data_IF_029161534514
#
_entry.id   IF_029161534514
#
_cell.length_a   1.000
_cell.length_b   1.000
_cell.length_c   1.000
_cell.angle_alpha   90.00
_cell.angle_beta   90.00
_cell.angle_gamma   90.00
#
_symmetry.space_group_name_H-M   'P 1'
#
loop_
_entity.id
_entity.type
_entity.pdbx_description
1 polymer ?
#
# COMPACT_ATOMS: atom_id res chain seq x y z
N UNK A 1 -6.86 18.47 -28.55
CA UNK A 1 -8.35 18.93 -28.16
C UNK A 1 -9.45 19.62 -29.31
N UNK A 2 -8.95 20.78 -29.84
CA UNK A 2 -9.91 21.58 -30.49
C UNK A 2 -10.93 20.82 -31.21
N UNK A 3 -9.85 19.53 -32.27
CA UNK A 3 -9.92 18.52 -33.20
C UNK A 3 -11.53 17.69 -32.46
N UNK A 4 -10.84 17.42 -31.24
CA UNK A 4 -12.03 16.76 -30.66
C UNK A 4 -13.37 17.14 -29.96
N UNK A 5 -13.64 18.33 -29.87
CA UNK A 5 -14.43 19.09 -29.53
C UNK A 5 -15.27 19.49 -30.69
N UNK A 6 -14.46 19.83 -31.65
CA UNK A 6 -15.28 19.94 -33.23
C UNK A 6 -15.67 18.94 -33.49
N UNK A 7 -15.29 17.51 -33.19
CA UNK A 7 -16.36 16.62 -33.82
C UNK A 7 -17.11 15.82 -33.00
N UNK A 8 -17.16 16.12 -31.45
CA UNK A 8 -18.19 16.01 -30.29
C UNK A 8 -19.73 17.02 -31.03
N UNK A 9 -19.51 18.20 -30.63
CA UNK A 9 -20.71 19.27 -31.02
C UNK A 9 -21.09 19.15 -32.14
N UNK A 10 -20.38 18.49 -33.36
CA UNK A 10 -20.89 18.18 -35.04
C UNK A 10 -21.85 17.11 -34.26
N UNK A 11 -21.58 15.71 -34.19
CA UNK A 11 -21.97 14.77 -33.79
C UNK A 11 -23.45 15.41 -32.69
N UNK A 12 -23.62 16.56 -31.57
CA UNK A 12 -24.51 16.58 -30.62
C UNK A 12 -25.07 17.50 -31.56
N UNK A 13 -25.24 18.42 -32.21
CA UNK A 13 -26.19 18.98 -33.47
C UNK A 13 -26.51 17.98 -34.14
N UNK A 14 -26.19 17.69 -34.81
CA UNK A 14 -27.01 16.48 -36.03
C UNK A 14 -27.99 15.64 -35.18
N UNK A 15 -27.31 14.51 -34.40
CA UNK A 15 -28.46 14.27 -33.44
C UNK A 15 -29.80 15.06 -32.78
N UNK A 16 -28.83 16.07 -32.68
CA UNK A 16 -30.51 16.69 -31.62
C UNK A 16 -31.50 17.54 -33.07
N UNK A 17 -30.75 17.58 -34.20
CA UNK A 17 -31.75 18.12 -35.14
C UNK A 17 -32.78 17.00 -35.88
N UNK A 18 -32.07 15.79 -35.86
CA UNK A 18 -32.63 15.15 -36.21
C UNK A 18 -34.12 14.42 -34.90
N UNK A 19 -33.60 14.14 -33.69
CA UNK A 19 -34.43 14.10 -32.50
C UNK A 19 -35.63 15.13 -32.36
N UNK A 20 -35.49 16.18 -32.34
CA UNK A 20 -36.55 17.69 -32.53
C UNK A 20 -36.90 17.33 -33.88
N UNK A 21 -36.80 17.22 -34.66
CA UNK A 21 -37.47 16.92 -36.61
C UNK A 21 -38.61 15.58 -36.14
N UNK A 22 -37.78 14.37 -35.57
CA UNK A 22 -39.04 13.55 -35.40
C UNK A 22 -40.15 13.95 -34.45
N UNK A 23 -39.66 14.25 -33.47
CA UNK A 23 -40.57 15.27 -32.09
C UNK A 23 -41.51 15.92 -32.78
N UNK A 24 -41.17 16.84 -33.41
CA UNK A 24 -42.13 17.74 -33.98
C UNK A 24 -43.36 17.44 -35.25
N UNK A 25 -42.76 16.10 -36.00
CA UNK A 25 -43.48 15.43 -36.62
C UNK A 25 -44.51 14.67 -36.42
N UNK A 26 -43.88 13.79 -35.50
CA UNK A 26 -44.21 12.49 -35.35
C UNK A 26 -45.01 12.19 -33.62
N UNK A 27 -43.93 12.42 -32.64
CA UNK A 27 -44.46 11.91 -31.02
C UNK A 27 -44.78 13.15 -30.76
N UNK A 28 -44.61 14.64 -30.86
CA UNK A 28 -45.47 15.66 -29.96
C UNK A 28 -45.12 15.24 -28.54
N UNK A 29 -44.17 14.78 -28.13
CA UNK A 29 -43.39 14.38 -26.66
C UNK A 29 -43.62 16.00 -26.00
N UNK A 30 -43.66 16.50 -25.00
CA UNK A 30 -42.96 17.59 -24.25
C UNK A 30 -41.48 17.44 -23.78
N UNK A 31 -41.06 18.45 -24.25
CA UNK A 31 -39.34 18.33 -23.64
C UNK A 31 -39.45 18.69 -22.44
N UNK A 32 -38.79 17.76 -21.16
CA UNK A 32 -38.21 18.01 -20.10
C UNK A 32 -37.72 18.94 -19.65
N UNK A 33 -37.69 19.75 -18.53
CA UNK A 33 -36.91 21.06 -17.80
C UNK A 33 -35.58 20.14 -17.15
N UNK A 34 -34.37 20.98 -17.03
CA UNK A 34 -33.13 20.19 -16.52
C UNK A 34 -33.68 19.70 -15.02
N UNK A 35 -34.20 20.19 -14.49
CA UNK A 35 -34.45 19.94 -13.08
C UNK A 35 -35.69 18.80 -12.78
N UNK A 36 -36.50 18.15 -14.16
CA UNK A 36 -36.96 17.32 -13.94
C UNK A 36 -35.89 15.51 -14.28
N UNK A 37 -35.38 15.98 -14.55
CA UNK A 37 -33.99 14.75 -15.16
C UNK A 37 -33.20 14.20 -14.11
N UNK A 38 -33.41 13.05 -14.20
CA UNK A 38 -32.82 12.13 -12.91
C UNK A 38 -31.23 12.63 -12.79
N UNK A 39 -30.00 13.18 -12.04
CA UNK A 39 -29.13 13.20 -11.88
C UNK A 39 -28.29 12.06 -12.12
N UNK A 40 -27.54 12.00 -13.09
CA UNK A 40 -26.66 11.16 -13.47
C UNK A 40 -25.92 10.44 -12.17
N UNK A 41 -25.55 9.65 -11.69
CA UNK A 41 -24.73 9.25 -10.92
C UNK A 41 -23.08 9.18 -11.11
N UNK A 42 -22.37 9.90 -11.17
CA UNK A 42 -20.50 9.96 -11.31
C UNK A 42 -20.39 8.20 -10.74
N UNK A 43 -19.75 7.38 -11.55
CA UNK A 43 -19.44 6.37 -11.30
C UNK A 43 -17.62 6.15 -11.37
N UNK A 44 -17.28 6.11 -10.80
CA UNK A 44 -15.58 6.41 -10.09
C UNK A 44 -14.68 4.49 -10.93
N UNK A 45 -14.17 4.67 -12.67
CA UNK A 45 -13.90 3.30 -12.81
C UNK A 45 -12.40 3.33 -12.19
N UNK A 46 -11.52 3.59 -11.67
CA UNK A 46 -10.35 3.93 -11.31
C UNK A 46 -10.06 4.25 -9.89
N UNK A 47 -9.16 3.10 -9.25
CA UNK A 47 -8.81 3.09 -7.94
C UNK A 47 -7.52 3.50 -8.35
N UNK A 48 -6.27 4.25 -7.58
CA UNK A 48 -5.10 4.32 -7.06
C UNK A 48 -4.38 3.02 -6.84
N UNK A 49 -3.76 2.68 -7.55
CA UNK A 49 -2.64 1.51 -7.50
C UNK A 49 -2.06 1.43 -5.82
N UNK A 50 -2.00 0.51 -5.38
CA UNK A 50 -0.83 0.37 -4.19
C UNK A 50 0.60 0.04 -4.72
N UNK A 51 1.32 1.21 -4.44
CA UNK A 51 2.60 1.36 -4.53
C UNK A 51 3.63 0.16 -3.54
N UNK A 52 4.69 -0.44 -3.61
CA UNK A 52 5.02 -1.49 -2.67
C UNK A 52 6.40 -0.89 -2.98
N UNK A 53 7.71 -0.24 -2.50
CA UNK A 53 8.39 0.19 -2.76
C UNK A 53 9.73 -1.30 -2.29
N UNK A 54 9.18 -2.11 -1.97
CA UNK A 54 9.51 -3.66 -1.35
C UNK A 54 9.21 -4.46 -2.41
N UNK A 55 8.65 -4.48 -3.61
CA UNK A 55 8.59 -5.80 -4.24
C UNK A 55 9.66 -6.14 -4.73
N UNK A 56 9.89 -7.13 -4.75
CA UNK A 56 11.10 -8.37 -4.96
C UNK A 56 10.93 -8.37 -6.68
N UNK A 57 9.89 -8.23 -7.50
CA UNK A 57 9.77 -8.14 -8.60
C UNK A 57 10.20 -7.09 -9.33
N UNK A 58 10.33 -5.98 -8.54
CA UNK A 58 10.68 -4.64 -9.09
C UNK A 58 12.42 -4.05 -8.50
N UNK A 59 12.32 -4.59 -7.37
CA UNK A 59 13.45 -3.88 -6.52
C UNK A 59 14.27 -5.42 -6.54
N UNK A 60 14.65 -6.18 -7.19
CA UNK A 60 15.67 -7.26 -6.82
C UNK A 60 15.75 -7.99 -5.46
N UNK A 61 17.05 -9.11 -4.97
CA UNK A 61 17.15 -9.25 -3.97
C UNK A 61 17.90 -8.37 -2.82
N UNK A 62 17.75 -8.55 -1.69
CA UNK A 62 18.15 -7.48 -0.96
C UNK A 62 19.66 -7.90 -0.39
N UNK A 63 20.69 -6.95 -0.47
CA UNK A 63 22.07 -6.70 -0.36
C UNK A 63 22.47 -6.52 0.93
N UNK A 64 21.50 -6.62 1.87
CA UNK A 64 21.91 -6.07 3.56
C UNK A 64 21.30 -7.21 3.87
N UNK A 65 20.57 -8.66 3.51
CA UNK A 65 19.70 -9.38 3.73
C UNK A 65 20.78 -10.23 4.94
N UNK A 66 21.79 -10.44 5.00
CA UNK A 66 22.83 -10.85 6.15
C UNK A 66 23.11 -9.88 6.78
N UNK A 67 23.22 -8.71 7.02
CA UNK A 67 23.19 -6.97 7.84
C UNK A 67 22.27 -7.53 8.78
N UNK A 68 22.27 -8.14 9.94
CA UNK A 68 21.49 -8.10 11.23
C UNK A 68 21.27 -6.47 11.57
N UNK A 69 19.98 -6.39 12.39
CA UNK A 69 19.67 -4.63 12.73
C UNK A 69 20.32 -4.51 14.21
N UNK A 70 20.76 -3.41 14.70
CA UNK A 70 21.13 -3.41 15.60
C UNK A 70 20.97 -3.48 16.60
N UNK A 71 19.55 -3.31 17.35
CA UNK A 71 18.78 -4.12 18.25
C UNK A 71 19.28 -5.70 18.47
N UNK A 72 19.33 -6.37 17.46
CA UNK A 72 19.10 -7.97 17.69
C UNK A 72 20.84 -8.18 18.07
N UNK A 73 21.80 -7.14 17.22
CA UNK A 73 23.24 -7.59 17.58
C UNK A 73 23.38 -7.13 18.82
N UNK A 74 22.67 -6.20 19.36
CA UNK A 74 22.71 -5.33 20.65
C UNK A 74 22.46 -6.92 21.92
N UNK A 75 21.02 -7.00 21.40
CA UNK A 75 20.59 -8.53 22.51
C UNK A 75 21.13 -9.31 22.73
N UNK A 76 22.16 -9.87 21.30
CA UNK A 76 23.40 -11.31 21.89
C UNK A 76 24.36 -10.51 22.17
N UNK A 77 24.87 -9.75 22.58
CA UNK A 77 25.86 -9.10 22.79
C UNK A 77 25.71 -9.12 24.81
N UNK A 78 24.90 -8.72 24.88
CA UNK A 78 23.90 -8.96 26.30
C UNK A 78 23.59 -10.08 26.91
N UNK A 79 23.02 -11.04 26.13
CA UNK A 79 23.19 -12.42 26.44
C UNK A 79 24.09 -12.91 27.04
N UNK A 80 25.85 -12.56 25.71
CA UNK A 80 26.58 -13.61 25.96
C UNK A 80 27.63 -12.76 27.05
N UNK A 81 27.39 -11.82 27.44
CA UNK A 81 27.57 -11.35 28.69
C UNK A 81 27.26 -11.70 30.07
N UNK A 82 25.51 -11.72 29.99
CA UNK A 82 24.94 -12.22 31.19
C UNK A 82 25.35 -14.11 31.30
N UNK A 83 25.38 -14.50 29.95
CA UNK A 83 26.33 -16.10 30.54
C UNK A 83 27.37 -15.81 30.79
N UNK A 84 28.45 -15.33 30.31
CA UNK A 84 29.73 -15.26 30.59
C UNK A 84 29.53 -14.68 32.64
N UNK A 85 28.94 -13.75 32.85
CA UNK A 85 28.95 -13.56 34.32
C UNK A 85 28.43 -15.31 34.94
N UNK A 86 27.48 -15.58 34.61
CA UNK A 86 26.65 -16.65 35.18
C UNK A 86 27.85 -17.82 35.24
N UNK A 87 28.39 -17.92 34.26
CA UNK A 87 30.06 -18.83 34.01
C UNK A 87 30.32 -18.69 35.26
N UNK A 88 31.64 -17.47 35.20
CA UNK A 88 31.93 -17.00 35.90
C UNK A 88 31.60 -17.43 37.56
N UNK A 89 30.37 -16.97 38.34
CA UNK A 89 29.54 -16.94 39.25
C UNK A 89 29.66 -18.41 39.61
N UNK A 90 29.33 -19.18 39.14
CA UNK A 90 29.20 -20.71 39.45
C UNK A 90 30.99 -21.30 39.41
N UNK A 91 31.73 -20.91 38.51
CA UNK A 91 33.09 -21.29 38.79
C UNK A 91 33.38 -21.04 39.61
N UNK A 92 33.73 -19.47 40.38
CA UNK A 92 33.95 -18.96 41.91
C UNK A 92 33.28 -19.93 42.88
N UNK A 93 32.21 -20.52 42.74
CA UNK A 93 31.41 -21.08 43.89
C UNK A 93 31.86 -22.26 44.30
N UNK A 94 32.34 -22.96 42.73
CA UNK A 94 33.77 -24.23 42.53
C UNK A 94 34.29 -24.22 43.57
N UNK A 95 35.45 -23.46 43.15
CA UNK A 95 36.10 -22.85 43.76
C UNK A 95 36.83 -22.98 45.38
N UNK A 96 35.79 -22.43 45.46
CA UNK A 96 35.57 -21.66 46.79
C UNK A 96 35.18 -23.11 48.01
N UNK A 97 33.92 -24.12 47.09
CA UNK A 97 33.96 -25.34 47.96
C UNK A 97 35.48 -26.21 47.88
N UNK A 98 36.14 -26.49 46.85
CA UNK A 98 37.29 -27.34 46.15
C UNK A 98 38.20 -26.93 47.39
N UNK A 99 38.52 -25.76 47.60
CA UNK A 99 39.49 -25.01 48.55
C UNK A 99 38.93 -25.18 50.16
N UNK A 100 37.58 -25.01 50.40
CA UNK A 100 37.39 -25.60 51.51
C UNK A 100 37.28 -26.85 52.23
N UNK A 101 37.24 -27.89 51.06
CA UNK A 101 37.60 -28.88 50.98
C UNK A 101 38.71 -29.65 51.01
N UNK A 102 39.97 -29.29 50.71
CA UNK A 102 41.33 -29.48 50.83
C UNK A 102 41.70 -29.07 52.03
N UNK A 103 41.34 -27.93 52.66
CA UNK A 103 41.25 -27.41 53.98
C UNK A 103 41.32 -28.58 55.38
N UNK A 104 40.02 -29.70 55.03
CA UNK A 104 40.04 -30.30 55.64
C UNK A 104 40.51 -32.09 56.09
#
# INVERSE_FOLDING_TARGET
>A
MKQAISFALDIITQKEAKVRKENDFVYHDRVPKAEDLTQVESVTKAKAIAFDPFKRDTCGDDLFAALLPANVLKGVSLYSEEKAKLKRGIIQTIEKKDTDLEQH
#
